data_IF_824785073722
#
_entry.id   IF_824785073722
#
_cell.length_a   1.000
_cell.length_b   1.000
_cell.length_c   1.000
_cell.angle_alpha   90.00
_cell.angle_beta   90.00
_cell.angle_gamma   90.00
#
_symmetry.space_group_name_H-M   'P 1'
#
loop_
_entity.id
_entity.type
_entity.pdbx_description
1 polymer ?
#
# COMPACT_ATOMS: atom_id res chain seq x y z
N UNK A 1 6.18 18.49 -25.49
CA UNK A 1 6.68 16.95 -25.24
C UNK A 1 6.08 17.04 -23.29
N UNK A 2 4.91 17.16 -23.13
CA UNK A 2 5.00 17.61 -21.72
C UNK A 2 3.48 17.16 -21.07
N UNK A 3 3.15 15.84 -21.36
CA UNK A 3 2.09 15.15 -20.97
C UNK A 3 1.96 13.54 -20.72
N UNK A 4 3.13 13.60 -20.06
CA UNK A 4 3.40 12.23 -19.24
C UNK A 4 3.18 11.85 -17.66
N UNK A 5 2.53 13.34 -16.81
CA UNK A 5 2.66 12.99 -15.38
C UNK A 5 1.40 13.83 -15.09
N UNK A 6 0.04 13.75 -15.57
CA UNK A 6 -1.09 13.96 -14.74
C UNK A 6 -1.29 13.06 -13.74
N UNK A 7 -1.74 13.35 -12.85
CA UNK A 7 -2.56 12.78 -11.59
C UNK A 7 -3.78 12.89 -12.09
N UNK A 8 -4.76 11.60 -12.98
CA UNK A 8 -5.99 11.90 -13.14
C UNK A 8 -7.13 11.45 -12.41
N UNK A 9 -6.95 11.67 -11.06
CA UNK A 9 -7.42 11.64 -10.02
C UNK A 9 -9.05 12.60 -10.18
N UNK A 10 -10.01 11.70 -10.29
CA UNK A 10 -10.99 12.48 -10.61
C UNK A 10 -11.76 12.91 -8.95
N UNK A 11 -11.74 14.06 -9.40
CA UNK A 11 -12.49 14.70 -7.80
C UNK A 11 -14.17 13.89 -7.29
N UNK A 12 -13.75 13.77 -5.77
CA UNK A 12 -14.48 12.75 -4.90
C UNK A 12 -14.66 11.12 -5.32
N UNK A 13 -13.93 10.89 -5.63
CA UNK A 13 -13.64 9.60 -5.83
C UNK A 13 -11.87 9.16 -5.13
N UNK A 14 -12.40 8.41 -4.09
CA UNK A 14 -11.40 7.40 -3.45
C UNK A 14 -10.91 6.44 -4.01
N UNK A 15 -9.70 6.68 -4.19
CA UNK A 15 -8.32 5.95 -4.83
C UNK A 15 -8.03 4.32 -3.61
N UNK A 16 -8.39 3.36 -3.39
CA UNK A 16 -7.50 2.56 -2.97
C UNK A 16 -6.48 1.91 -3.04
N UNK A 17 -5.22 1.98 -2.59
CA UNK A 17 -3.73 1.26 -2.73
C UNK A 17 -4.31 0.16 -2.03
N UNK A 18 -4.14 -1.31 -2.88
CA UNK A 18 -4.67 -2.83 -1.22
C UNK A 18 -3.34 -3.21 -1.28
N UNK A 19 -3.39 -3.64 -0.20
CA UNK A 19 -2.24 -4.52 0.15
C UNK A 19 -2.22 -6.36 -0.34
N UNK A 20 -1.05 -6.93 -0.74
CA UNK A 20 -1.04 -8.62 -0.97
C UNK A 20 -0.81 -8.48 -2.86
N UNK A 21 -0.11 -8.22 -3.39
CA UNK A 21 -0.06 -8.31 -4.22
C UNK A 21 0.30 -9.62 -5.12
N UNK A 22 1.33 -10.10 -4.50
CA UNK A 22 1.86 -11.64 -4.83
C UNK A 22 1.48 -12.25 -3.19
N UNK A 23 0.72 -11.55 -2.26
CA UNK A 23 0.31 -12.51 -1.08
C UNK A 23 -0.71 -13.26 -1.10
N UNK A 24 -1.88 -12.35 -2.03
CA UNK A 24 -3.60 -12.33 -1.58
C UNK A 24 -3.79 -12.46 -3.39
N UNK A 25 -2.86 -12.87 -4.45
CA UNK A 25 -3.44 -13.59 -5.70
C UNK A 25 -4.23 -14.05 -5.76
N UNK A 26 -4.90 -14.83 -4.91
CA UNK A 26 -5.89 -15.91 -5.16
C UNK A 26 -7.43 -15.37 -4.53
N UNK A 27 -7.41 -14.21 -3.45
CA UNK A 27 -8.10 -13.41 -3.42
C UNK A 27 -8.41 -12.45 -4.01
N UNK A 28 -7.71 -12.01 -5.05
CA UNK A 28 -7.80 -10.98 -6.45
C UNK A 28 -8.49 -11.57 -7.31
N UNK A 29 -7.96 -12.55 -7.53
CA UNK A 29 -8.47 -13.33 -8.66
C UNK A 29 -10.15 -13.20 -8.76
N UNK A 30 -10.86 -13.71 -7.37
CA UNK A 30 -11.98 -13.83 -7.41
C UNK A 30 -12.82 -12.33 -6.83
N UNK A 31 -11.96 -11.13 -6.54
CA UNK A 31 -12.38 -10.19 -5.40
C UNK A 31 -12.76 -9.63 -6.86
N UNK A 32 -11.68 -8.99 -8.17
CA UNK A 32 -11.60 -8.20 -9.32
C UNK A 32 -12.66 -8.47 -10.04
N UNK A 33 -12.98 -9.44 -10.56
CA UNK A 33 -14.27 -9.86 -11.29
C UNK A 33 -15.47 -9.24 -10.42
N UNK A 34 -15.74 -9.45 -9.49
CA UNK A 34 -16.78 -9.02 -8.48
C UNK A 34 -16.93 -7.60 -8.70
N UNK A 35 -15.93 -6.88 -8.43
CA UNK A 35 -15.76 -5.69 -8.15
C UNK A 35 -16.22 -5.02 -9.67
N UNK A 36 -15.50 -5.43 -10.64
CA UNK A 36 -15.66 -4.86 -12.49
C UNK A 36 -16.80 -5.08 -12.63
N UNK A 37 -17.54 -6.03 -12.85
CA UNK A 37 -18.44 -6.63 -13.38
C UNK A 37 -20.08 -6.95 -12.43
N UNK A 38 -19.74 -6.52 -11.05
CA UNK A 38 -21.23 -5.93 -10.03
C UNK A 38 -20.56 -5.05 -9.49
N UNK A 39 -20.49 -3.89 -10.55
CA UNK A 39 -20.37 -2.27 -9.37
C UNK A 39 -21.74 -1.93 -8.88
N UNK A 40 -22.48 -2.44 -8.79
CA UNK A 40 -23.65 -1.78 -7.73
C UNK A 40 -23.20 -2.55 -6.82
N UNK A 41 -22.58 -3.51 -6.34
CA UNK A 41 -22.09 -3.93 -5.29
C UNK A 41 -21.27 -2.85 -3.96
N UNK A 42 -21.08 -1.66 -4.58
CA UNK A 42 -19.58 -1.76 -4.41
C UNK A 42 -20.24 0.19 -4.20
N UNK A 43 -19.42 0.76 -3.62
CA UNK A 43 -19.96 2.09 -3.71
C UNK A 43 -19.08 2.31 -4.53
N UNK A 44 -20.07 3.93 -5.37
CA UNK A 44 -19.56 4.42 -6.98
C UNK A 44 -18.50 5.46 -6.58
N UNK A 45 -18.39 6.25 -5.41
CA UNK A 45 -16.92 6.88 -5.12
C UNK A 45 -15.69 6.54 -5.13
N UNK A 46 -15.82 4.72 -5.18
CA UNK A 46 -14.62 4.32 -4.56
C UNK A 46 -13.82 3.62 -6.31
N UNK A 47 -12.51 3.45 -6.06
CA UNK A 47 -11.34 2.77 -7.63
C UNK A 47 -10.53 2.53 -6.64
N UNK A 48 -10.17 1.41 -6.61
CA UNK A 48 -8.52 0.88 -6.82
C UNK A 48 -7.57 1.22 -7.38
N UNK A 49 -6.47 1.86 -6.79
CA UNK A 49 -5.99 2.57 -7.47
C UNK A 49 -4.50 2.32 -7.85
N UNK A 50 -3.89 1.08 -6.88
CA UNK A 50 -3.33 0.49 -7.29
C UNK A 50 -3.24 -1.04 -6.54
N UNK A 51 -1.84 -2.29 -6.99
CA UNK A 51 -2.31 -3.07 -5.34
C UNK A 51 -0.61 -3.62 -5.30
N UNK A 52 -0.11 -3.50 -4.38
CA UNK A 52 1.10 -3.37 -3.79
C UNK A 52 1.42 -4.67 -3.01
N UNK A 53 2.53 -5.14 -3.35
CA UNK A 53 3.51 -6.30 -2.61
C UNK A 53 4.96 -6.23 -2.22
N UNK A 54 5.20 -7.66 -2.21
CA UNK A 54 7.16 -7.87 -2.21
C UNK A 54 7.27 -9.45 -2.02
N UNK A 55 7.91 -9.85 -3.28
CA UNK A 55 8.17 -11.40 -2.84
C UNK A 55 9.33 -11.51 -1.57
N UNK A 56 8.56 -12.90 -0.87
CA UNK A 56 9.24 -13.14 0.25
C UNK A 56 10.82 -12.98 0.41
N UNK A 57 11.56 -13.22 -0.97
CA UNK A 57 13.23 -13.17 -0.41
C UNK A 57 13.68 -11.90 -1.29
N UNK A 58 13.05 -11.39 -1.41
CA UNK A 58 13.55 -10.20 -2.00
C UNK A 58 14.46 -8.79 -1.16
N UNK A 59 15.87 -8.44 -1.03
CA UNK A 59 16.58 -8.24 -0.28
C UNK A 59 16.20 -6.63 -0.43
N UNK A 60 15.43 -5.88 -1.23
CA UNK A 60 14.86 -4.60 -1.10
C UNK A 60 13.86 -4.33 -0.19
N UNK A 61 13.16 -5.74 -0.17
CA UNK A 61 11.74 -5.38 0.54
C UNK A 61 11.81 -5.57 2.07
N UNK A 62 10.82 -4.80 2.42
CA UNK A 62 10.94 -3.93 3.75
C UNK A 62 9.44 -4.23 4.44
N UNK A 63 9.62 -3.55 5.53
CA UNK A 63 8.26 -3.52 6.05
C UNK A 63 7.67 -4.98 6.88
N UNK A 64 6.67 -5.02 7.37
CA UNK A 64 5.86 -5.64 8.09
C UNK A 64 5.04 -6.95 6.58
N UNK A 65 5.80 -8.18 6.16
CA UNK A 65 5.67 -9.03 5.23
C UNK A 65 4.92 -10.39 5.66
N UNK A 66 3.92 -10.74 4.57
CA UNK A 66 4.18 -12.50 4.67
C UNK A 66 5.00 -12.96 3.47
N UNK A 67 5.41 -13.85 3.34
CA UNK A 67 6.04 -14.73 2.19
C UNK A 67 4.87 -14.87 1.31
N UNK A 68 5.06 -13.76 -0.10
CA UNK A 68 4.19 -13.61 -1.24
C UNK A 68 5.02 -15.15 -2.35
N UNK A 69 4.60 -16.19 -2.70
CA UNK A 69 4.69 -16.91 -3.41
C UNK A 69 4.84 -17.09 -4.77
N UNK A 70 3.87 -16.40 -5.86
CA UNK A 70 3.22 -16.46 -6.45
C UNK A 70 3.76 -15.75 -7.83
N UNK A 71 3.98 -16.67 -8.45
CA UNK A 71 4.63 -16.23 -10.05
C UNK A 71 4.42 -14.92 -10.33
N UNK A 72 5.42 -13.39 -10.47
CA UNK A 72 5.26 -12.39 -11.21
C UNK A 72 4.36 -12.08 -12.30
N UNK A 73 4.51 -13.02 -13.33
CA UNK A 73 4.09 -12.89 -14.74
C UNK A 73 2.17 -12.99 -14.44
N UNK A 74 2.06 -14.31 -13.41
CA UNK A 74 0.28 -14.39 -13.61
C UNK A 74 0.08 -13.22 -12.63
N UNK A 75 0.77 -12.81 -11.83
CA UNK A 75 0.01 -11.55 -10.63
C UNK A 75 0.42 -10.08 -11.97
N UNK A 76 1.27 -9.93 -13.28
CA UNK A 76 0.93 -8.69 -13.68
C UNK A 76 -0.24 -9.24 -15.25
N UNK A 77 -0.32 -10.56 -15.51
CA UNK A 77 -1.49 -10.79 -16.26
C UNK A 77 -2.79 -10.16 -15.87
N UNK A 78 -2.98 -10.70 -14.10
CA UNK A 78 -4.05 -9.77 -13.34
C UNK A 78 -4.36 -8.34 -13.24
N UNK A 79 -2.90 -8.07 -13.77
CA UNK A 79 -3.09 -6.80 -12.83
C UNK A 79 -3.23 -6.03 -14.77
N UNK A 80 -2.73 -6.73 -15.61
CA UNK A 80 -3.43 -5.71 -16.98
C UNK A 80 -4.85 -5.94 -17.31
N UNK A 81 -4.91 -7.38 -16.91
CA UNK A 81 -6.74 -7.69 -17.65
C UNK A 81 -7.44 -6.79 -16.88
N UNK A 82 -7.43 -6.27 -15.59
CA UNK A 82 -8.11 -5.82 -15.06
C UNK A 82 -7.48 -3.30 -15.01
N UNK A 83 -6.64 -3.30 -15.75
CA UNK A 83 -5.88 -2.61 -15.93
C UNK A 83 -5.35 -1.02 -14.53
N UNK A 84 -5.20 -2.25 -13.49
CA UNK A 84 -4.72 -1.62 -12.38
C UNK A 84 -3.14 -1.74 -12.02
N UNK A 85 -2.41 -0.76 -11.53
CA UNK A 85 -1.02 -0.44 -11.27
C UNK A 85 -0.42 -1.00 -10.14
N UNK A 86 0.47 -1.93 -10.78
CA UNK A 86 1.12 -3.03 -10.04
C UNK A 86 2.16 -2.27 -8.84
N UNK A 87 2.16 -2.19 -7.43
CA UNK A 87 3.37 -1.63 -6.55
C UNK A 87 4.39 -2.68 -6.08
N UNK A 88 5.87 -2.67 -6.38
CA UNK A 88 7.00 -3.36 -5.93
C UNK A 88 7.09 -2.49 -4.31
N UNK A 89 7.03 -3.21 -3.23
CA UNK A 89 7.31 -2.51 -1.76
C UNK A 89 8.94 -3.14 -1.75
N UNK A 90 9.51 -1.92 -1.90
CA UNK A 90 11.60 -2.13 -1.89
C UNK A 90 11.73 -0.97 -0.60
N UNK A 91 11.33 -1.36 0.55
CA UNK A 91 11.36 0.07 1.23
C UNK A 91 12.10 -0.71 2.56
N UNK A 92 13.22 -1.07 2.11
CA UNK A 92 14.48 -1.81 3.20
C UNK A 92 15.22 -0.40 3.38
N UNK A 93 15.48 0.05 4.59
CA UNK A 93 16.10 1.16 5.27
C UNK A 93 17.55 1.26 5.09
N UNK A 94 17.98 -0.14 5.05
CA UNK A 94 19.50 0.00 4.92
C UNK A 94 20.11 -0.61 4.15
N UNK A 95 19.71 -0.57 3.30
CA UNK A 95 20.57 -0.66 1.66
C UNK A 95 22.23 -0.30 1.38
N UNK A 96 22.96 -0.44 0.85
CA UNK A 96 24.03 -0.07 0.69
C UNK A 96 24.45 -0.16 -1.10
N UNK A 97 25.37 -0.47 -1.97
CA UNK A 97 25.76 -0.01 -3.06
C UNK A 97 25.59 -1.72 -3.49
N UNK A 98 26.05 -2.55 -2.95
CA UNK A 98 26.53 -3.94 -3.36
C UNK A 98 25.23 -4.43 -3.16
N UNK A 99 24.25 -3.79 -2.51
CA UNK A 99 22.59 -4.77 -2.19
C UNK A 99 22.06 -4.11 -4.01
N UNK A 100 22.31 -3.10 -4.49
CA UNK A 100 21.71 -2.93 -5.93
C UNK A 100 21.93 -3.87 -7.32
N UNK A 101 23.22 -4.54 -6.93
CA UNK A 101 23.08 -5.67 -8.16
C UNK A 101 22.16 -6.88 -8.09
N UNK A 102 21.29 -7.16 -7.18
CA UNK A 102 20.67 -8.53 -6.44
C UNK A 102 19.77 -8.41 -8.33
N UNK A 103 20.16 -9.35 -8.36
CA UNK A 103 19.55 -10.04 -10.17
C UNK A 103 17.95 -10.18 -9.45
N UNK A 104 17.24 -10.71 -8.34
CA UNK A 104 15.72 -10.89 -8.71
C UNK A 104 14.96 -9.56 -8.55
N UNK A 105 15.39 -8.91 -7.92
CA UNK A 105 14.88 -7.60 -7.63
C UNK A 105 15.02 -6.72 -9.05
N UNK A 106 16.47 -6.58 -9.87
CA UNK A 106 16.05 -6.00 -10.58
C UNK A 106 15.24 -6.68 -11.90
N UNK A 107 15.53 -8.57 -12.15
CA UNK A 107 14.40 -8.83 -13.13
C UNK A 107 13.28 -8.38 -12.33
N UNK A 108 12.70 -8.21 -11.11
CA UNK A 108 11.07 -7.95 -11.33
C UNK A 108 11.03 -6.40 -11.53
N UNK A 109 11.98 -5.66 -11.17
CA UNK A 109 11.78 -4.06 -11.64
C UNK A 109 11.68 -4.14 -13.48
N UNK A 110 12.36 -4.76 -14.11
CA UNK A 110 12.57 -4.80 -15.66
C UNK A 110 10.80 -5.39 -16.06
N UNK A 111 10.65 -6.64 -15.25
CA UNK A 111 9.08 -6.72 -15.79
C UNK A 111 8.08 -6.03 -15.48
N UNK A 112 7.68 -5.71 -14.32
CA UNK A 112 7.14 -4.56 -14.32
C UNK A 112 7.04 -3.19 -15.07
N UNK A 113 7.95 -3.04 -15.50
CA UNK A 113 8.41 -1.46 -16.12
C UNK A 113 8.14 -1.90 -17.62
N UNK A 114 8.02 -3.39 -18.03
CA UNK A 114 7.87 -3.74 -19.65
C UNK A 114 6.39 -4.30 -19.32
N UNK A 115 5.41 -4.41 -18.82
CA UNK A 115 4.34 -4.83 -18.91
C UNK A 115 2.79 -4.54 -19.42
N UNK A 116 2.94 -3.65 -19.63
CA UNK A 116 2.25 -2.83 -20.25
C UNK A 116 1.14 -2.73 -19.91
N UNK A 117 0.10 -2.03 -20.09
CA UNK A 117 -1.40 -1.54 -19.12
C UNK A 117 -1.03 -0.34 -18.71
N UNK A 118 -1.45 -0.44 -17.16
CA UNK A 118 -1.25 0.59 -16.22
C UNK A 118 0.54 1.06 -16.16
N UNK A 119 0.31 2.16 -15.67
CA UNK A 119 2.19 2.47 -15.40
C UNK A 119 2.39 1.64 -13.94
N UNK A 120 3.32 1.31 -13.99
CA UNK A 120 3.47 0.15 -12.20
C UNK A 120 4.78 1.03 -11.36
N UNK A 121 4.51 0.77 -10.33
CA UNK A 121 5.33 1.61 -9.54
C UNK A 121 5.86 0.85 -8.88
N UNK A 122 7.26 1.80 -7.87
CA UNK A 122 7.78 0.96 -6.27
C UNK A 122 7.89 1.81 -5.37
N UNK A 123 7.88 1.02 -4.39
CA UNK A 123 7.41 1.75 -2.72
C UNK A 123 8.54 1.83 -2.41
N UNK A 124 9.53 3.04 -2.04
CA UNK A 124 10.78 2.93 -1.82
C UNK A 124 11.13 3.93 -0.53
N UNK A 125 12.23 3.63 0.58
CA UNK A 125 12.59 4.20 1.63
C UNK A 125 14.16 4.91 1.09
N UNK A 126 14.79 4.32 0.40
CA UNK A 126 16.42 4.67 0.37
C UNK A 126 16.57 5.34 -0.80
N UNK A 127 16.91 6.84 -0.57
CA UNK A 127 17.18 7.33 -1.47
C UNK A 127 18.11 6.78 -2.16
N UNK A 128 19.26 6.22 -2.00
CA UNK A 128 20.71 5.13 -3.09
C UNK A 128 19.59 4.52 -3.76
N UNK A 129 19.00 3.64 -3.34
CA UNK A 129 17.71 2.97 -4.31
C UNK A 129 17.07 3.82 -5.18
N UNK A 130 16.46 4.75 -5.06
CA UNK A 130 15.33 5.64 -5.68
C UNK A 130 16.21 6.08 -6.75
N UNK A 131 17.12 6.85 -6.68
CA UNK A 131 18.48 7.34 -7.47
C UNK A 131 18.44 6.13 -8.79
N UNK A 132 18.81 4.98 -8.09
CA UNK A 132 19.28 3.41 -8.91
C UNK A 132 18.33 3.55 -10.36
N UNK A 133 17.11 3.21 -9.74
CA UNK A 133 15.95 3.10 -10.03
C UNK A 133 15.49 4.10 -11.05
N UNK A 134 15.04 5.34 -10.36
CA UNK A 134 14.94 6.40 -11.80
C UNK A 134 16.30 6.31 -13.17
N UNK A 135 17.10 5.87 -12.57
CA UNK A 135 17.97 5.82 -13.82
C UNK A 135 18.09 4.42 -14.65
N UNK A 136 17.70 3.83 -14.26
CA UNK A 136 17.36 2.40 -14.92
C UNK A 136 16.35 2.02 -15.16
N UNK A 137 15.14 2.22 -14.23
CA UNK A 137 13.82 1.84 -14.28
C UNK A 137 12.85 3.06 -15.08
N UNK A 138 12.79 3.87 -15.92
CA UNK A 138 12.44 5.67 -15.84
C UNK A 138 11.11 5.42 -15.98
N UNK A 139 10.71 4.01 -16.46
CA UNK A 139 9.27 4.15 -16.80
C UNK A 139 8.03 3.54 -15.63
N UNK A 140 8.89 3.39 -14.57
CA UNK A 140 8.44 3.22 -13.37
C UNK A 140 8.09 4.54 -12.10
N UNK A 141 6.68 4.70 -11.68
CA UNK A 141 6.80 5.42 -11.20
C UNK A 141 7.34 5.44 -9.65
N UNK A 142 7.60 6.41 -8.36
CA UNK A 142 7.91 6.21 -6.92
C UNK A 142 7.05 6.64 -5.90
N UNK A 143 7.29 6.33 -4.63
CA UNK A 143 5.92 6.23 -3.73
C UNK A 143 7.50 6.21 -2.54
N UNK A 144 7.00 7.17 -1.61
CA UNK A 144 7.48 7.20 -0.61
C UNK A 144 7.16 6.56 0.48
N UNK A 145 8.00 5.71 1.02
CA UNK A 145 7.01 4.62 2.23
C UNK A 145 7.24 5.47 3.43
N UNK A 146 5.85 4.44 3.91
CA UNK A 146 5.58 5.01 5.23
C UNK A 146 6.60 4.36 6.36
N UNK A 147 7.87 3.48 5.90
CA UNK A 147 8.68 3.19 6.67
C UNK A 147 9.81 4.02 7.51
N UNK A 148 9.58 5.53 6.42
CA UNK A 148 10.60 6.75 6.57
C UNK A 148 9.67 7.28 8.01
N UNK A 149 8.42 6.88 8.55
CA UNK A 149 8.30 7.52 9.61
C UNK A 149 8.30 8.71 10.02
N UNK A 150 7.66 9.49 9.23
CA UNK A 150 7.57 10.99 8.51
C UNK A 150 6.59 11.63 9.70
N UNK A 151 6.70 11.81 11.25
CA UNK A 151 6.05 12.07 12.81
C UNK A 151 5.42 13.73 12.35
N UNK A 152 6.29 14.36 11.85
CA UNK A 152 6.37 15.38 11.93
C UNK A 152 5.47 16.58 10.67
N UNK A 153 4.80 17.48 10.55
CA UNK A 153 4.24 17.96 9.26
C UNK A 153 5.58 18.50 8.59
N UNK A 154 6.43 18.84 9.30
CA UNK A 154 7.25 20.12 8.46
C UNK A 154 8.09 18.61 7.01
N UNK A 155 8.31 17.69 8.14
CA UNK A 155 9.43 16.39 7.88
C UNK A 155 8.55 15.52 6.42
N UNK A 156 6.62 16.00 6.78
CA UNK A 156 5.80 15.67 5.55
C UNK A 156 6.04 16.47 4.43
N UNK A 157 6.14 17.65 4.63
CA UNK A 157 5.97 18.90 3.84
C UNK A 157 7.06 19.03 2.78
N UNK A 158 8.20 18.43 3.35
CA UNK A 158 9.87 18.44 2.29
C UNK A 158 9.20 17.13 1.32
N UNK A 159 8.83 16.33 2.03
CA UNK A 159 8.96 15.00 1.04
C UNK A 159 7.43 15.15 -0.16
N UNK A 160 6.54 16.18 0.27
CA UNK A 160 5.70 16.17 -0.93
C UNK A 160 6.21 17.60 -1.85
N UNK A 161 7.32 18.18 -1.40
CA UNK A 161 7.98 19.08 -2.62
C UNK A 161 8.97 18.50 -3.05
N UNK A 162 9.22 17.24 -3.24
CA UNK A 162 9.95 16.27 -3.87
C UNK A 162 9.36 15.95 -5.21
N UNK A 163 10.10 16.25 -6.39
CA UNK A 163 9.32 15.29 -7.61
C UNK A 163 9.59 14.31 -8.04
N UNK A 164 10.66 13.71 -7.67
CA UNK A 164 10.60 11.67 -7.50
C UNK A 164 9.36 11.40 -7.13
N UNK A 165 9.14 11.30 -6.27
CA UNK A 165 7.52 10.82 -5.42
C UNK A 165 5.84 11.22 -6.15
N UNK A 166 5.66 10.13 -7.08
CA UNK A 166 3.97 10.39 -7.58
C UNK A 166 2.89 10.52 -6.23
N UNK A 167 3.76 9.80 -4.99
CA UNK A 167 2.76 9.70 -3.29
C UNK A 167 3.24 9.91 -2.52
N UNK A 168 3.76 10.38 -1.46
CA UNK A 168 4.11 10.54 -0.22
C UNK A 168 3.07 9.52 0.47
N UNK A 169 3.67 8.60 1.24
CA UNK A 169 2.77 7.91 2.32
C UNK A 169 3.27 8.64 4.28
N UNK A 170 2.03 9.66 4.53
CA UNK A 170 2.97 10.04 5.97
C UNK A 170 2.37 8.77 7.03
N UNK A 171 3.31 9.18 7.88
CA UNK A 171 3.14 8.46 9.50
C UNK A 171 1.57 8.82 9.55
N UNK A 172 0.89 8.00 9.94
CA UNK A 172 -0.57 7.34 10.18
C UNK A 172 -0.94 8.81 11.93
N UNK A 173 -0.22 9.03 12.45
CA UNK A 173 -0.35 10.14 13.42
C UNK A 173 -0.69 11.46 12.55
N UNK A 174 -0.20 11.26 11.30
CA UNK A 174 -0.47 12.84 11.24
C UNK A 174 -1.71 12.58 10.63
N UNK A 175 -2.36 11.61 10.56
CA UNK A 175 -3.81 11.82 9.86
C UNK A 175 -5.19 12.41 10.09
N UNK A 176 -4.83 13.16 11.24
CA UNK A 176 -5.78 13.88 11.97
C UNK A 176 -5.45 15.58 11.75
N UNK A 177 -4.31 15.91 11.14
CA UNK A 177 -3.81 17.11 11.60
C UNK A 177 -4.68 17.93 10.32
N UNK A 178 -5.92 18.21 10.64
CA UNK A 178 -6.91 18.23 9.15
C UNK A 178 -6.60 20.30 9.23
N UNK A 179 -5.88 20.61 9.89
CA UNK A 179 -5.92 22.35 9.86
C UNK A 179 -4.71 22.52 8.83
N UNK A 180 -3.47 21.43 9.45
CA UNK A 180 -2.15 21.82 8.46
C UNK A 180 -2.48 20.92 7.21
N UNK A 181 -3.39 19.85 6.92
CA UNK A 181 -3.86 19.17 5.70
C UNK A 181 -4.36 20.38 5.19
N UNK A 182 -5.54 20.59 5.56
CA UNK A 182 -6.25 21.84 4.36
C UNK A 182 -5.76 22.67 4.06
N UNK A 183 -4.55 23.20 4.09
CA UNK A 183 -3.65 24.35 3.92
C UNK A 183 -2.97 24.00 2.85
N UNK A 184 -2.68 22.46 2.59
CA UNK A 184 -1.91 21.69 1.65
C UNK A 184 -2.37 22.70 0.63
N UNK A 185 -1.69 23.11 -0.78
CA UNK A 185 -2.19 23.08 -2.46
C UNK A 185 -2.64 21.91 -2.67
N UNK A 186 -3.48 22.00 -3.71
CA UNK A 186 -4.00 20.29 -4.34
C UNK A 186 -2.74 19.83 -4.99
N UNK A 187 -1.72 20.41 -5.62
CA UNK A 187 -0.80 19.30 -6.25
C UNK A 187 -0.13 18.44 -4.91
N UNK A 188 0.31 19.18 -3.57
CA UNK A 188 0.35 18.26 -2.59
C UNK A 188 -0.62 16.83 -2.19
N UNK A 189 -1.97 17.83 -2.23
CA UNK A 189 -2.70 16.96 -1.78
C UNK A 189 -3.42 15.96 -2.88
N UNK A 190 -2.98 15.95 -4.17
CA UNK A 190 -3.03 14.38 -4.91
C UNK A 190 -1.82 13.70 -4.49
N UNK A 191 -0.87 14.69 -3.95
CA UNK A 191 0.38 13.46 -3.54
C UNK A 191 0.39 12.38 -2.20
N UNK A 192 -0.44 13.13 -1.15
CA UNK A 192 -0.69 12.25 -0.16
C UNK A 192 -1.71 10.92 -0.38
N UNK A 193 -0.97 10.14 0.59
CA UNK A 193 -1.68 8.58 0.33
C UNK A 193 -1.53 8.22 1.58
N UNK A 194 -2.79 8.34 2.04
CA UNK A 194 -2.89 7.81 3.83
C UNK A 194 -3.01 6.82 3.96
N UNK A 195 -2.81 6.24 5.24
CA UNK A 195 -2.32 4.66 5.58
C UNK A 195 -3.68 4.70 6.83
N UNK A 196 -4.72 3.98 6.23
CA UNK A 196 -6.07 4.34 6.83
C UNK A 196 -6.34 3.69 8.10
N UNK A 197 -5.77 1.77 8.02
CA UNK A 197 -6.06 0.98 9.47
C UNK A 197 -4.96 0.53 9.61
N UNK A 198 -3.69 1.75 10.44
CA UNK A 198 -2.67 0.96 10.91
C UNK A 198 -2.80 0.91 12.38
N UNK A 199 -2.53 -0.42 12.78
CA UNK A 199 -2.94 -0.77 14.13
C UNK A 199 -1.33 -0.75 15.21
N UNK A 200 -0.59 -0.27 14.71
CA UNK A 200 0.77 0.26 15.62
C UNK A 200 0.75 0.96 16.91
N UNK A 201 0.52 1.23 17.77
CA UNK A 201 0.58 1.88 18.89
C UNK A 201 0.76 3.64 18.98
N UNK A 202 -0.71 4.33 18.95
CA UNK A 202 -0.14 5.63 18.57
C UNK A 202 1.15 6.12 18.92
N UNK A 203 1.27 6.26 20.23
CA UNK A 203 1.95 6.43 21.14
C UNK A 203 3.47 5.79 21.18
N UNK A 204 3.82 5.27 19.89
CA UNK A 204 5.19 3.88 19.70
C UNK A 204 6.37 5.18 19.31
N UNK A 205 7.52 5.44 19.99
CA UNK A 205 8.94 5.60 19.39
C UNK A 205 9.44 4.65 18.76
N UNK A 206 9.25 3.30 19.05
CA UNK A 206 10.14 2.45 17.95
C UNK A 206 9.87 1.76 16.88
N UNK A 207 9.05 2.57 16.57
CA UNK A 207 8.46 2.26 14.93
C UNK A 207 9.16 2.23 13.95
N UNK A 208 10.02 3.25 13.68
CA UNK A 208 11.55 3.24 13.01
C UNK A 208 12.65 1.97 13.06
N UNK A 209 13.12 1.67 14.39
CA UNK A 209 13.49 0.38 14.98
C UNK A 209 12.66 -0.89 14.75
N UNK A 210 11.99 -0.91 14.57
CA UNK A 210 10.90 -1.89 14.27
C UNK A 210 10.92 -2.65 12.54
N UNK A 211 10.93 -1.44 11.90
CA UNK A 211 11.32 -1.07 10.72
C UNK A 211 12.82 -1.70 10.00
N UNK A 212 13.59 -0.89 10.62
CA UNK A 212 15.33 -1.39 10.68
C UNK A 212 15.83 -2.95 11.01
N UNK A 213 14.72 -3.26 12.28
CA UNK A 213 15.20 -4.85 12.33
C UNK A 213 14.90 -5.69 11.25
N UNK A 214 13.35 -5.35 10.56
CA UNK A 214 13.18 -6.09 9.36
C UNK A 214 14.08 -6.15 8.27
N UNK A 215 14.51 -4.76 7.76
CA UNK A 215 15.60 -4.38 7.31
C UNK A 215 16.52 -5.50 7.00
N UNK A 216 17.27 -5.51 8.48
CA UNK A 216 18.33 -6.92 8.52
C UNK A 216 18.26 -7.82 8.41
N UNK A 217 16.77 -8.48 9.18
CA UNK A 217 16.75 -9.53 8.24
C UNK A 217 16.48 -9.81 6.88
N UNK A 218 15.76 -9.24 6.26
CA UNK A 218 16.08 -9.15 4.50
C UNK A 218 17.06 -9.38 4.27
N UNK A 219 17.76 -8.57 4.85
CA UNK A 219 19.52 -8.75 4.46
C UNK A 219 20.70 -10.13 4.72
N UNK A 220 19.34 -10.98 5.28
CA UNK A 220 20.51 -11.84 6.00
C UNK A 220 20.70 -12.08 7.21
N UNK A 221 21.35 -11.06 7.66
CA UNK A 221 21.99 -10.25 8.82
C UNK A 221 20.79 -11.17 10.55
N UNK A 222 21.58 -11.65 11.26
CA UNK A 222 21.10 -12.51 12.60
C UNK A 222 20.87 -11.41 13.49
N UNK A 223 19.84 -11.16 13.65
CA UNK A 223 19.57 -10.58 14.93
C UNK A 223 18.62 -10.84 15.47
N UNK A 224 18.61 -10.34 16.79
CA UNK A 224 16.89 -10.48 17.66
C UNK A 224 15.43 -10.04 17.02
N UNK A 225 14.24 -10.62 17.31
CA UNK A 225 13.36 -9.99 17.13
C UNK A 225 12.64 -8.88 18.07
N UNK A 226 12.56 -7.73 17.03
CA UNK A 226 12.22 -6.86 18.07
C UNK A 226 10.89 -6.99 18.98
N UNK A 227 11.12 -6.66 19.97
CA UNK A 227 10.05 -6.77 20.82
C UNK A 227 8.76 -5.73 20.90
N UNK A 228 7.83 -5.92 20.57
CA UNK A 228 6.82 -4.64 20.59
C UNK A 228 6.45 -4.36 22.09
N UNK A 229 6.37 -2.90 22.37
CA UNK A 229 6.33 -2.80 23.79
C UNK A 229 4.68 -1.84 23.63
N UNK A 230 3.88 -2.16 22.62
CA UNK A 230 2.84 -1.39 22.46
C UNK A 230 1.70 -2.22 23.77
N UNK A 231 0.89 -1.60 24.31
CA UNK A 231 -0.08 -2.27 25.35
C UNK A 231 -1.05 -3.42 24.40
N UNK A 232 -1.40 -4.62 24.66
CA UNK A 232 -1.68 -5.64 24.00
C UNK A 232 -1.19 -6.06 22.91
N UNK A 233 0.04 -5.85 22.53
CA UNK A 233 0.83 -6.17 21.08
C UNK A 233 0.96 -7.77 20.82
N UNK A 234 0.98 -8.60 22.08
CA UNK A 234 0.67 -10.10 21.87
C UNK A 234 -0.72 -10.74 21.49
N UNK A 235 -1.68 -9.86 21.84
CA UNK A 235 -3.40 -10.41 21.01
C UNK A 235 -3.56 -10.23 19.43
N UNK A 236 -2.54 -10.19 18.86
CA UNK A 236 -2.24 -9.77 17.23
C UNK A 236 -3.02 -9.06 17.24
N UNK A 237 -3.21 -8.28 15.56
CA UNK A 237 -4.03 -7.50 15.19
C UNK A 237 -5.42 -7.91 14.82
N UNK A 238 -6.16 -6.98 15.51
CA UNK A 238 -7.54 -6.96 15.31
C UNK A 238 -8.51 -5.50 14.30
N UNK A 239 -9.06 -5.79 13.11
CA UNK A 239 -9.55 -4.65 12.72
C UNK A 239 -10.46 -3.58 13.79
N UNK A 240 -10.79 -4.44 14.97
CA UNK A 240 -11.57 -3.32 15.76
C UNK A 240 -10.99 -2.68 16.35
N UNK A 241 -9.82 -3.21 16.82
CA UNK A 241 -7.90 -2.11 17.34
C UNK A 241 -7.85 -0.89 16.65
N UNK A 242 -7.86 -1.80 15.57
CA UNK A 242 -7.69 -0.36 14.09
C UNK A 242 -8.55 0.87 14.09
N UNK A 243 -9.96 0.36 14.51
CA UNK A 243 -10.37 1.41 14.36
C UNK A 243 -10.77 2.07 15.94
N UNK A 244 -9.66 1.83 17.06
CA UNK A 244 -10.06 2.57 18.02
C UNK A 244 -8.76 3.36 17.77
N UNK A 245 -7.77 3.50 17.15
CA UNK A 245 -6.39 4.04 16.78
C UNK A 245 -6.77 5.47 16.89
N UNK A 246 -6.44 6.35 17.19
CA UNK A 246 -6.48 7.74 16.78
C UNK A 246 -5.82 8.36 15.39
N UNK A 247 -5.26 8.20 14.82
CA UNK A 247 -4.99 8.15 13.54
C UNK A 247 -6.17 7.05 12.53
N UNK A 248 -6.95 6.66 12.90
CA UNK A 248 -7.84 5.40 11.85
C UNK A 248 -8.99 6.68 11.12
N UNK A 249 -8.10 6.09 9.87
CA UNK A 249 -9.42 6.69 8.86
C UNK A 249 -10.67 5.74 8.30
N UNK A 250 -11.73 6.02 9.46
CA UNK A 250 -13.06 5.50 8.50
C UNK A 250 -13.64 5.49 7.17
N UNK A 251 -14.42 4.82 6.61
CA UNK A 251 -15.15 5.11 5.29
C UNK A 251 -16.19 6.59 5.34
N UNK A 252 -17.06 6.91 6.88
CA UNK A 252 -17.20 8.63 7.41
C UNK A 252 -16.54 9.60 7.20
N UNK A 253 -15.16 9.44 7.49
CA UNK A 253 -14.19 10.04 7.57
C UNK A 253 -13.76 10.43 5.57
N UNK A 254 -13.77 9.02 5.09
CA UNK A 254 -13.44 9.84 4.15
C UNK A 254 -14.26 10.17 3.07
N UNK A 255 -15.49 10.32 2.92
CA UNK A 255 -16.65 10.44 2.21
C UNK A 255 -17.01 11.95 2.88
N UNK A 256 -16.59 12.20 4.25
CA UNK A 256 -17.13 13.28 4.63
C UNK A 256 -16.57 14.80 5.52
N UNK A 257 -15.10 14.00 4.97
CA UNK A 257 -13.85 14.67 5.63
C UNK A 257 -12.67 15.13 4.28
N UNK A 258 -11.95 13.73 4.05
CA UNK A 258 -11.50 13.52 3.07
C UNK A 258 -11.33 13.76 1.61
N UNK A 259 -12.55 13.32 0.86
CA UNK A 259 -12.90 13.97 -0.22
C UNK A 259 -13.39 15.19 -0.83
N UNK A 260 -13.79 16.18 0.56
CA UNK A 260 -14.18 17.52 0.46
C UNK A 260 -12.92 18.05 0.75
N UNK A 261 -12.02 17.77 1.41
CA UNK A 261 -10.72 18.81 1.60
C UNK A 261 -10.01 18.36 -0.07
N UNK A 262 -10.32 17.60 -0.72
CA UNK A 262 -9.57 17.26 -1.79
C UNK A 262 -8.52 16.26 -1.91
N UNK A 263 -8.46 15.39 -1.23
CA UNK A 263 -7.80 14.56 -1.01
C UNK A 263 -8.63 13.11 -1.39
N UNK A 264 -8.05 12.03 -2.60
CA UNK A 264 -8.34 10.93 -2.93
C UNK A 264 -7.78 9.81 -2.91
N UNK A 265 -6.44 9.30 -2.31
CA UNK A 265 -5.40 8.55 -2.09
C UNK A 265 -5.27 8.01 -0.72
N UNK A 266 -5.47 6.73 -1.21
CA UNK A 266 -6.13 5.59 0.53
C UNK A 266 -5.52 4.43 0.48
N UNK A 267 -4.69 4.50 1.30
CA UNK A 267 -3.72 2.98 1.40
C UNK A 267 -3.98 2.40 2.98
N UNK A 268 -4.60 0.68 2.43
CA UNK A 268 -4.75 -0.37 3.21
C UNK A 268 -3.67 -0.78 3.49
N UNK A 269 -3.28 -1.31 5.05
CA UNK A 269 -2.24 -2.14 4.86
C UNK A 269 -2.80 -3.79 5.38
N UNK A 270 -2.04 -4.48 5.15
CA UNK A 270 -2.29 -5.76 5.98
C UNK A 270 -1.69 -6.78 5.52
N UNK A 271 -0.47 -6.50 4.64
CA UNK A 271 0.52 -7.80 3.72
C UNK A 271 0.83 -9.28 4.82
N UNK A 272 0.61 -8.86 5.87
CA UNK A 272 0.98 -9.99 6.93
C UNK A 272 -0.28 -10.56 7.91
N UNK A 273 -1.32 -10.21 7.19
CA UNK A 273 -2.43 -10.34 8.10
C UNK A 273 -3.45 -11.38 7.59
N UNK A 274 -3.45 -12.17 6.42
CA UNK A 274 -4.22 -13.06 5.64
C UNK A 274 -5.03 -12.74 5.03
N UNK A 275 -5.94 -13.66 4.37
CA UNK A 275 -6.92 -13.50 2.97
C UNK A 275 -8.52 -12.52 3.77
N UNK A 276 -8.45 -13.77 4.98
CA UNK A 276 -9.57 -13.14 5.34
C UNK A 276 -9.70 -11.71 6.30
N UNK A 277 -8.79 -11.07 6.94
CA UNK A 277 -8.84 -9.68 7.46
C UNK A 277 -8.54 -9.01 6.15
N UNK A 278 -8.11 -9.42 4.96
CA UNK A 278 -7.63 -8.55 4.21
C UNK A 278 -9.61 -8.56 3.22
N UNK A 279 -9.90 -9.35 3.16
CA UNK A 279 -11.61 -9.77 2.54
C UNK A 279 -12.30 -8.88 3.56
N UNK A 280 -12.25 -8.99 4.73
CA UNK A 280 -13.28 -8.06 5.99
C UNK A 280 -12.57 -6.04 5.61
N UNK A 281 -11.59 -6.42 5.06
CA UNK A 281 -10.90 -4.69 4.89
C UNK A 281 -12.01 -4.21 3.60
N UNK A 282 -11.72 -5.49 2.14
CA UNK A 282 -12.57 -4.67 1.28
C UNK A 282 -14.20 -5.00 1.41
N UNK A 283 -14.81 -5.31 2.45
CA UNK A 283 -16.14 -5.61 2.67
C UNK A 283 -16.48 -3.85 3.17
N UNK A 284 -15.46 -3.67 4.11
CA UNK A 284 -15.64 -2.25 4.83
C UNK A 284 -15.36 -1.16 4.09
N UNK A 285 -14.61 -1.13 3.74
CA UNK A 285 -14.08 0.18 2.74
C UNK A 285 -14.52 0.45 1.47
N UNK A 286 -15.16 -0.79 0.55
CA UNK A 286 -15.37 -0.83 -0.59
C UNK A 286 -16.82 -1.16 -1.40
N UNK A 287 -17.25 -2.06 0.06
CA UNK A 287 -18.89 -2.39 -0.27
C UNK A 287 -19.90 -2.07 0.16
N UNK A 288 -21.20 -1.69 -0.33
CA UNK A 288 -22.20 -1.45 0.57
C UNK A 288 -22.50 -2.25 1.46
N UNK A 289 -23.11 -1.94 3.04
CA UNK A 289 -23.35 -2.85 3.38
C UNK A 289 -24.21 -3.89 3.53
N UNK A 290 -25.55 -2.97 2.28
CA UNK A 290 -26.52 -4.64 1.81
C UNK A 290 -25.74 -5.44 1.07
N UNK A 291 -24.70 -5.20 0.66
CA UNK A 291 -23.73 -6.42 -0.03
C UNK A 291 -22.53 -7.15 0.19
N UNK A 292 -22.62 -6.88 1.58
CA UNK A 292 -21.23 -7.18 1.61
C UNK A 292 -21.59 -8.75 2.71
N UNK A 293 -22.24 -9.22 2.83
CA UNK A 293 -23.02 -10.98 2.85
C UNK A 293 -22.84 -11.84 1.34
N UNK A 294 -23.29 -10.95 0.49
CA UNK A 294 -23.04 -11.58 -0.41
C UNK A 294 -21.79 -11.80 -1.82
N UNK A 295 -21.23 -10.52 -1.06
CA UNK A 295 -19.48 -10.46 -1.98
C UNK A 295 -18.80 -11.41 -0.86
N UNK A 296 -18.87 -11.63 0.25
CA UNK A 296 -18.74 -12.40 0.96
C UNK A 296 -18.90 -14.13 0.80
N UNK A 297 -20.31 -14.71 1.05
CA UNK A 297 -19.92 -15.67 0.12
C UNK A 297 -20.25 -15.91 -1.19
N UNK A 298 -19.96 -15.71 -2.11
CA UNK A 298 -19.49 -15.31 -3.47
C UNK A 298 -18.00 -15.57 -3.87
N UNK A 299 -17.42 -15.11 -2.93
CA UNK A 299 -15.74 -14.79 -2.34
C UNK A 299 -15.18 -16.78 -2.14
N UNK A 300 -16.04 -17.09 -0.74
CA UNK A 300 -16.02 -18.71 0.16
C UNK A 300 -16.29 -19.31 -1.29
N UNK A 301 -17.77 -19.28 -1.49
CA UNK A 301 -17.93 -20.36 -2.10
C UNK A 301 -17.28 -21.05 -3.66
N UNK A 302 -16.58 -20.33 -4.21
CA UNK A 302 -15.27 -20.44 -5.09
C UNK A 302 -14.32 -20.63 -4.59
N UNK A 303 -13.64 -20.57 -3.27
CA UNK A 303 -12.83 -21.07 -3.26
C UNK A 303 -13.10 -22.71 -2.44
N UNK A 304 -13.91 -23.09 -1.78
CA UNK A 304 -14.89 -24.26 -1.30
C UNK A 304 -14.96 -25.27 -2.77
N UNK A 305 -15.13 -24.68 -3.94
CA UNK A 305 -15.49 -25.62 -5.24
C UNK A 305 -14.09 -25.80 -5.98
N UNK A 306 -13.04 -24.54 -5.89
CA UNK A 306 -11.66 -25.47 -5.29
C UNK A 306 -11.12 -26.52 -4.66
N UNK A 307 -11.82 -27.05 -3.93
CA UNK A 307 -11.51 -28.03 -3.41
C UNK A 307 -11.90 -29.56 -3.32
N UNK A 308 -12.87 -29.23 -3.99
CA UNK A 308 -13.71 -30.97 -4.56
C UNK A 308 -13.01 -30.73 -6.07
#
# INVERSE_FOLDING_TARGET
MDDKIRNTSKPGVAYYHLPGLFEFYGLYRMFLPLFYHHREYFYNWCAIGSIYGALGDCIWGGGRTSFGVQDPEDVMDLMREYGISARLTFSNSLLREEHLADIKCNALCKLFENSGGAQNGVIVHSDLLLRYLESRYPGLYFVSSTTKVLTEFPQLQAELNRDDFRYVVPDFRLNKEFEQLNNLPQPQKDKVEFLCNECCWFGCKDRKRCYENVSRKNLGETCPDHRCAAPGAQEGYRFSKAMDNPGFIGIQDIQNIYLPMGFSNFKIEGRGLGNALILEFLLYYMTKPEYQLRVREEIYLNNMLDLF
#
